data_IF_197524522973
#
_entry.id   IF_197524522973
#
_cell.length_a   1.000
_cell.length_b   1.000
_cell.length_c   1.000
_cell.angle_alpha   90.00
_cell.angle_beta   90.00
_cell.angle_gamma   90.00
#
_symmetry.space_group_name_H-M   'P 1'
#
loop_
_entity.id
_entity.type
_entity.pdbx_description
1 polymer ?
#
# COMPACT_ATOMS: atom_id res chain seq x y z
N UNK A 1 17.11 34.27 -7.41
CA UNK A 1 16.06 33.62 -6.44
C UNK A 1 16.49 32.46 -5.80
N UNK A 2 16.05 32.14 -4.75
CA UNK A 2 16.52 30.66 -4.06
C UNK A 2 15.21 29.73 -4.41
N UNK A 3 15.40 28.89 -4.58
CA UNK A 3 14.25 28.07 -4.16
C UNK A 3 13.87 26.75 -3.80
N UNK A 4 13.30 26.68 -2.80
CA UNK A 4 13.00 25.53 -1.85
C UNK A 4 11.83 24.54 -2.70
N UNK A 5 13.05 23.41 -2.53
CA UNK A 5 12.32 21.73 -2.98
C UNK A 5 11.75 21.02 -2.08
N UNK A 6 10.73 20.49 -2.43
CA UNK A 6 10.18 19.57 -1.42
C UNK A 6 11.12 18.63 -0.72
N UNK A 7 10.66 18.73 0.56
CA UNK A 7 11.81 18.11 1.18
C UNK A 7 11.37 16.26 1.19
N UNK A 8 12.45 15.47 1.49
CA UNK A 8 11.75 13.75 2.13
C UNK A 8 11.71 14.47 3.39
N UNK A 9 10.14 13.99 3.40
CA UNK A 9 9.15 13.91 4.94
C UNK A 9 9.60 12.63 5.55
N UNK A 10 10.46 11.51 5.30
CA UNK A 10 11.08 10.63 6.21
C UNK A 10 9.89 9.74 6.00
N UNK A 11 9.22 9.60 4.77
CA UNK A 11 8.29 7.71 4.92
C UNK A 11 8.58 7.55 3.72
N UNK A 12 9.76 7.66 2.90
CA UNK A 12 9.82 7.11 1.88
C UNK A 12 8.76 7.29 0.60
N UNK A 13 7.90 8.65 0.50
CA UNK A 13 6.81 8.82 -0.45
C UNK A 13 7.47 9.34 -1.64
N UNK A 14 6.97 9.51 -2.67
CA UNK A 14 7.96 10.16 -3.29
C UNK A 14 7.05 11.21 -4.02
N UNK A 15 5.86 11.81 -3.32
CA UNK A 15 4.85 13.07 -3.93
C UNK A 15 3.99 12.75 -2.58
N UNK A 16 3.56 14.14 -2.67
CA UNK A 16 2.70 14.76 -1.70
C UNK A 16 1.76 15.91 -2.53
N UNK A 17 0.61 15.85 -1.90
CA UNK A 17 -0.39 17.16 -2.75
C UNK A 17 -0.68 17.84 -1.28
N UNK A 18 -0.41 19.22 -2.53
CA UNK A 18 -0.83 20.40 -1.28
C UNK A 18 -1.88 21.15 -0.91
N UNK A 19 -2.20 20.54 0.10
CA UNK A 19 -3.83 21.07 0.86
C UNK A 19 -3.69 22.95 0.86
N UNK A 20 -2.94 22.96 1.33
CA UNK A 20 -2.95 24.86 1.76
C UNK A 20 -1.58 25.64 1.95
N UNK A 21 -1.91 26.39 1.50
CA UNK A 21 -0.94 27.49 1.89
C UNK A 21 -1.05 28.87 2.81
N UNK A 22 0.37 28.76 3.51
CA UNK A 22 -0.13 28.96 4.99
C UNK A 22 0.65 30.87 4.48
N UNK A 23 0.93 30.53 3.61
CA UNK A 23 1.55 32.26 2.81
C UNK A 23 1.35 32.31 1.22
N UNK A 24 1.66 33.97 1.30
CA UNK A 24 1.28 34.20 -0.38
C UNK A 24 2.44 35.00 -0.41
N UNK A 25 2.92 35.23 -1.97
CA UNK A 25 3.42 35.88 -2.81
C UNK A 25 4.04 37.61 -2.04
N UNK A 26 5.09 38.14 -2.03
CA UNK A 26 5.32 38.93 -0.91
C UNK A 26 5.40 38.75 0.67
N UNK A 27 5.12 38.16 1.37
CA UNK A 27 4.81 37.75 2.71
C UNK A 27 6.47 37.20 2.85
N UNK A 28 6.57 38.00 4.26
CA UNK A 28 8.38 37.79 4.86
C UNK A 28 7.96 36.80 5.71
N UNK A 29 8.64 35.49 5.70
CA UNK A 29 8.72 34.39 6.64
C UNK A 29 9.92 34.48 7.65
N UNK A 30 9.51 33.78 8.51
CA UNK A 30 10.97 33.63 9.34
C UNK A 30 11.10 31.84 9.24
N UNK A 31 12.49 31.52 9.36
CA UNK A 31 12.87 30.48 9.90
C UNK A 31 11.90 29.31 10.48
N UNK A 32 11.42 28.38 10.37
CA UNK A 32 10.82 27.39 10.99
C UNK A 32 9.24 27.99 11.40
N UNK A 33 8.80 29.16 10.60
CA UNK A 33 7.34 29.53 10.02
C UNK A 33 6.64 28.39 9.18
N UNK A 34 5.74 28.06 9.21
CA UNK A 34 4.61 27.21 8.42
C UNK A 34 4.70 27.34 7.57
N UNK A 35 4.84 27.01 6.16
CA UNK A 35 4.56 27.83 5.12
C UNK A 35 3.81 26.86 4.11
N UNK A 36 3.29 25.38 4.52
CA UNK A 36 2.03 24.89 3.64
C UNK A 36 1.86 23.44 4.24
N UNK A 37 0.76 23.05 4.41
CA UNK A 37 0.21 22.01 4.60
C UNK A 37 0.11 20.62 3.30
N UNK A 38 0.27 19.90 3.34
CA UNK A 38 0.53 18.96 2.58
C UNK A 38 0.07 17.44 3.20
N UNK A 39 -0.94 16.90 1.93
CA UNK A 39 -1.36 15.66 2.42
C UNK A 39 -1.05 14.24 1.82
N UNK A 40 -0.04 13.34 2.47
CA UNK A 40 0.71 12.44 2.36
C UNK A 40 -0.42 11.05 2.39
N UNK A 41 0.24 9.82 1.20
CA UNK A 41 -0.98 8.68 1.85
C UNK A 41 -1.07 8.39 3.05
N UNK A 42 -0.62 8.94 4.17
CA UNK A 42 -0.67 8.71 6.11
C UNK A 42 -0.69 9.74 6.35
N UNK A 43 -0.86 10.73 6.41
CA UNK A 43 -1.44 12.35 7.34
C UNK A 43 -0.99 13.60 6.67
N UNK A 44 -1.51 14.06 6.98
CA UNK A 44 -1.38 15.62 6.64
C UNK A 44 -0.27 16.27 7.64
N UNK A 45 1.15 16.95 7.13
CA UNK A 45 1.95 17.05 7.53
C UNK A 45 1.98 18.89 7.22
N UNK A 46 2.36 19.49 7.59
CA UNK A 46 2.84 20.75 7.58
C UNK A 46 4.60 20.94 7.32
N UNK A 47 4.99 21.39 6.26
CA UNK A 47 6.18 21.92 5.87
C UNK A 47 6.95 23.83 6.41
N UNK A 48 7.41 23.75 7.15
CA UNK A 48 7.92 24.70 7.57
C UNK A 48 9.15 25.45 6.88
N UNK A 49 9.54 26.56 6.92
CA UNK A 49 10.49 27.28 5.65
C UNK A 49 11.67 27.11 6.85
N UNK A 50 12.75 26.87 5.95
CA UNK A 50 14.08 26.05 5.96
C UNK A 50 15.36 27.90 6.17
N UNK A 51 14.48 28.87 5.74
CA UNK A 51 15.22 29.77 6.11
C UNK A 51 13.83 31.61 6.11
N UNK A 52 14.79 32.05 6.57
CA UNK A 52 14.01 34.01 6.60
C UNK A 52 13.85 34.37 5.60
N UNK A 53 13.25 35.08 4.57
CA UNK A 53 13.48 35.85 3.48
C UNK A 53 11.66 35.90 2.97
N UNK A 54 11.68 36.93 2.25
CA UNK A 54 10.51 37.20 1.04
C UNK A 54 10.01 36.45 0.03
N UNK A 55 9.02 35.74 0.14
CA UNK A 55 8.59 34.67 -0.79
C UNK A 55 8.25 35.57 -1.98
N UNK A 56 9.05 35.08 -2.92
CA UNK A 56 8.54 35.63 -4.72
C UNK A 56 7.78 35.05 -5.38
N UNK A 57 7.83 33.62 -5.53
CA UNK A 57 6.85 32.67 -6.32
C UNK A 57 6.64 31.51 -5.24
N UNK A 58 5.13 31.16 -5.81
CA UNK A 58 4.80 29.95 -5.45
C UNK A 58 4.83 29.38 -6.57
N UNK A 59 5.36 27.83 -6.96
CA UNK A 59 5.08 27.04 -7.90
C UNK A 59 4.08 25.78 -7.79
N UNK A 60 3.30 26.11 -7.35
CA UNK A 60 2.01 25.06 -7.26
C UNK A 60 1.28 25.08 -6.45
N UNK A 61 -0.11 24.92 -6.70
CA UNK A 61 -1.23 25.53 -6.04
C UNK A 61 -1.80 24.38 -5.49
N UNK A 62 -2.75 24.69 -4.29
CA UNK A 62 -3.41 23.74 -3.65
C UNK A 62 -4.42 22.56 -4.74
N UNK A 63 -4.32 21.21 -4.22
CA UNK A 63 -4.60 20.56 -5.29
C UNK A 63 -3.41 20.07 -6.24
N UNK A 64 -2.59 20.74 -6.35
CA UNK A 64 -1.26 19.93 -6.92
C UNK A 64 -0.56 19.19 -6.16
N UNK A 65 -0.04 17.95 -6.96
CA UNK A 65 0.66 16.99 -6.81
C UNK A 65 2.15 17.10 -7.23
N UNK A 66 3.17 17.05 -6.02
CA UNK A 66 4.34 17.40 -6.19
C UNK A 66 5.08 16.37 -5.98
N UNK A 67 6.10 15.51 -6.77
CA UNK A 67 7.03 14.78 -6.39
C UNK A 67 8.45 15.56 -5.73
N UNK A 68 9.13 14.58 -4.62
CA UNK A 68 10.09 14.78 -4.00
C UNK A 68 10.96 15.27 -4.63
N UNK A 69 11.78 16.67 -4.14
CA UNK A 69 12.79 17.96 -5.04
C UNK A 69 12.32 18.45 -6.12
N UNK A 70 10.78 18.02 -6.41
CA UNK A 70 9.98 19.70 -7.42
C UNK A 70 10.69 20.99 -6.41
N UNK A 71 10.08 21.87 -7.12
CA UNK A 71 9.82 23.31 -7.04
C UNK A 71 8.65 23.60 -5.92
N UNK A 72 9.14 24.47 -4.44
CA UNK A 72 7.60 24.88 -3.91
C UNK A 72 7.77 25.80 -3.90
N UNK A 73 8.88 26.74 -3.72
CA UNK A 73 8.89 28.21 -3.34
C UNK A 73 9.94 28.90 -3.74
N UNK A 74 9.70 30.16 -4.33
CA UNK A 74 10.75 30.51 -4.74
C UNK A 74 10.98 32.12 -3.96
N UNK A 75 12.32 32.20 -3.16
CA UNK A 75 12.62 33.09 -2.23
C UNK A 75 13.34 34.48 -2.60
N UNK A 76 13.31 35.76 -2.24
CA UNK A 76 13.57 37.16 -2.48
C UNK A 76 15.57 36.83 -2.54
N UNK A 77 16.12 36.84 -3.31
CA UNK A 77 17.84 37.36 -2.73
C UNK A 77 18.94 36.68 -3.60
N UNK A 78 19.62 37.67 -3.70
CA UNK A 78 20.78 36.60 -4.56
C UNK A 78 21.66 35.29 -3.33
N UNK A 79 21.70 34.07 -3.95
CA UNK A 79 22.40 32.87 -3.61
C UNK A 79 22.11 31.85 -4.51
N UNK A 80 23.71 31.22 -4.93
CA UNK A 80 23.30 30.09 -5.20
C UNK A 80 23.02 28.97 -4.47
N UNK A 81 22.47 28.03 -5.25
CA UNK A 81 22.29 26.53 -4.34
C UNK A 81 23.19 26.50 -3.22
N UNK A 82 22.83 26.15 -2.26
CA UNK A 82 23.15 25.36 -0.92
C UNK A 82 22.19 24.30 -0.93
N UNK A 83 22.43 23.09 -1.33
CA UNK A 83 21.86 21.78 -1.13
C UNK A 83 21.86 21.51 0.67
N UNK A 84 20.97 21.68 1.30
CA UNK A 84 20.62 22.00 2.40
C UNK A 84 20.68 19.78 2.66
N UNK A 85 22.18 19.36 2.51
CA UNK A 85 22.45 18.05 2.70
C UNK A 85 22.21 17.77 4.41
N UNK A 86 21.13 16.86 4.53
CA UNK A 86 21.26 15.95 5.75
C UNK A 86 22.66 15.49 6.54
N UNK A 87 22.73 16.04 7.46
CA UNK A 87 23.67 16.02 8.51
C UNK A 87 24.02 15.20 8.97
N UNK A 88 24.96 14.09 8.23
CA UNK A 88 25.68 12.76 8.42
C UNK A 88 26.96 12.86 8.18
N UNK A 89 28.17 12.50 9.01
CA UNK A 89 29.55 12.86 8.58
C UNK A 89 30.13 12.12 6.98
N UNK A 90 31.18 13.27 6.63
CA UNK A 90 32.01 13.11 5.50
C UNK A 90 32.56 11.89 5.15
N UNK A 91 32.72 10.67 4.47
CA UNK A 91 33.72 10.05 4.48
C UNK A 91 33.87 10.27 2.98
N UNK A 92 35.75 10.82 3.23
CA UNK A 92 36.66 10.54 1.68
C UNK A 92 36.34 9.63 1.00
N UNK A 93 35.74 9.73 -0.51
CA UNK A 93 35.70 8.75 -1.35
C UNK A 93 36.99 8.70 -2.12
N UNK A 94 37.82 8.15 -2.48
CA UNK A 94 39.53 8.68 -3.13
C UNK A 94 38.81 8.42 -4.54
N UNK A 95 39.25 9.23 -5.62
CA UNK A 95 39.01 9.12 -7.23
C UNK A 95 40.29 8.59 -7.46
N UNK A 96 39.49 7.20 -8.23
CA UNK A 96 40.51 6.26 -9.34
C UNK A 96 39.76 6.33 -10.24
N UNK A 97 39.73 6.70 -11.36
CA UNK A 97 38.60 6.46 -12.74
C UNK A 97 39.88 5.38 -13.27
N UNK A 98 39.45 4.30 -13.82
CA UNK A 98 39.74 3.12 -14.45
C UNK A 98 38.66 3.23 -15.37
N UNK A 99 39.03 3.43 -16.89
CA UNK A 99 38.29 3.03 -18.23
C UNK A 99 38.70 1.95 -18.50
N UNK A 100 37.84 1.10 -18.90
CA UNK A 100 37.50 -0.42 -19.64
C UNK A 100 36.39 -0.87 -20.25
N UNK A 101 37.03 -0.27 -21.38
CA UNK A 101 35.50 -0.99 -22.59
C UNK A 101 35.03 -2.14 -22.29
N UNK A 102 33.45 -2.24 -22.43
CA UNK A 102 32.85 -3.22 -22.17
C UNK A 102 32.36 -4.06 -23.57
N UNK A 103 32.93 -5.42 -23.75
CA UNK A 103 32.75 -6.27 -24.65
C UNK A 103 30.76 -5.86 -25.07
N UNK A 104 30.34 -6.38 -26.68
CA UNK A 104 29.25 -6.28 -26.96
C UNK A 104 28.63 -7.81 -26.89
N UNK A 105 27.56 -7.55 -25.90
CA UNK A 105 26.45 -8.78 -25.35
C UNK A 105 26.32 -9.06 -24.35
N UNK A 106 25.53 -8.08 -23.37
CA UNK A 106 24.78 -8.79 -22.79
C UNK A 106 23.10 -7.57 -22.76
N UNK A 107 22.61 -8.34 -23.12
CA UNK A 107 21.26 -7.52 -23.14
C UNK A 107 20.82 -7.58 -21.72
N UNK A 108 20.16 -6.04 -21.37
CA UNK A 108 19.75 -5.48 -19.71
C UNK A 108 18.44 -6.32 -19.31
N UNK A 109 18.62 -6.82 -18.46
CA UNK A 109 17.21 -7.17 -17.91
C UNK A 109 16.07 -6.49 -18.04
N UNK A 110 14.98 -6.47 -19.15
CA UNK A 110 13.53 -6.06 -19.39
C UNK A 110 12.98 -5.60 -17.83
N UNK A 111 13.44 -3.94 -17.90
CA UNK A 111 12.40 -3.78 -16.72
C UNK A 111 10.98 -3.90 -17.34
N UNK A 112 9.90 -4.28 -16.51
CA UNK A 112 8.51 -5.26 -17.00
C UNK A 112 7.51 -4.34 -18.33
N UNK A 113 7.56 -5.20 -19.15
CA UNK A 113 7.00 -4.75 -20.63
C UNK A 113 5.35 -4.26 -20.37
N UNK A 114 5.35 -3.48 -19.46
CA UNK A 114 3.79 -3.00 -20.09
C UNK A 114 4.05 -3.30 -21.87
N UNK A 115 3.38 -3.80 -22.37
CA UNK A 115 3.36 -3.63 -23.82
C UNK A 115 3.58 -2.47 -24.58
N UNK A 116 4.63 -1.96 -25.43
CA UNK A 116 4.43 -0.78 -25.39
C UNK A 116 3.28 -0.79 -26.53
N UNK A 117 2.35 -0.26 -26.63
CA UNK A 117 1.05 -0.17 -27.76
C UNK A 117 2.03 0.30 -28.86
N UNK A 118 1.69 -0.54 -29.83
CA UNK A 118 2.21 0.39 -31.01
C UNK A 118 1.32 1.21 -32.00
N UNK A 119 1.71 2.25 -31.97
CA UNK A 119 1.16 3.52 -32.80
C UNK A 119 2.02 4.52 -33.21
N UNK A 120 1.66 5.09 -34.63
CA UNK A 120 2.92 6.17 -35.02
C UNK A 120 2.96 7.08 -34.52
N UNK A 121 4.06 8.10 -34.29
CA UNK A 121 4.24 9.23 -33.66
C UNK A 121 2.68 10.19 -33.70
N UNK A 122 2.10 10.13 -35.51
CA UNK A 122 0.85 11.10 -35.57
C UNK A 122 -0.08 10.66 -34.63
N UNK A 123 -0.61 9.23 -34.54
CA UNK A 123 -1.63 8.85 -33.41
C UNK A 123 -1.30 9.68 -32.20
N UNK A 124 0.10 9.24 -31.54
CA UNK A 124 0.61 9.70 -30.03
C UNK A 124 0.32 10.83 -30.07
N UNK A 125 0.18 11.62 -31.18
CA UNK A 125 0.31 13.27 -31.07
C UNK A 125 -1.42 13.34 -30.58
N UNK A 126 -1.96 12.72 -31.74
CA UNK A 126 -3.79 12.39 -31.58
C UNK A 126 -4.29 12.04 -30.36
N UNK A 127 -3.51 10.92 -29.53
CA UNK A 127 -3.88 10.35 -28.18
C UNK A 127 -3.53 11.83 -27.26
N UNK A 128 -2.64 12.15 -26.95
CA UNK A 128 -1.91 13.29 -26.04
C UNK A 128 -3.16 14.48 -26.28
N UNK A 129 -3.34 15.00 -27.74
CA UNK A 129 -4.11 16.10 -27.67
C UNK A 129 -6.20 15.93 -27.21
N UNK A 130 -5.87 14.69 -27.27
CA UNK A 130 -7.83 14.05 -26.90
C UNK A 130 -8.01 13.97 -25.87
N UNK A 131 -6.38 13.57 -25.03
CA UNK A 131 -6.49 13.30 -23.47
C UNK A 131 -7.19 11.57 -23.50
N UNK A 132 -6.44 11.14 -24.42
CA UNK A 132 -6.92 9.43 -24.51
C UNK A 132 -5.50 8.33 -24.00
N UNK A 133 -5.38 7.62 -23.30
CA UNK A 133 -4.12 6.51 -22.94
C UNK A 133 -4.63 5.59 -24.06
N UNK A 134 -3.61 5.36 -24.94
CA UNK A 134 -3.54 4.18 -25.83
C UNK A 134 -3.62 2.93 -25.46
N UNK A 135 -3.60 2.91 -24.00
CA UNK A 135 -4.19 1.50 -23.07
C UNK A 135 -5.29 1.23 -23.57
N UNK A 136 -5.89 2.47 -23.83
CA UNK A 136 -7.62 2.09 -23.44
C UNK A 136 -8.01 1.46 -25.11
N UNK A 137 -7.14 1.84 -26.20
CA UNK A 137 -7.18 1.76 -27.32
C UNK A 137 -7.52 0.60 -28.17
N UNK A 138 -8.35 -0.41 -28.41
CA UNK A 138 -8.44 -1.79 -29.02
C UNK A 138 -7.74 -1.43 -30.07
N UNK A 139 -6.99 -2.17 -30.96
CA UNK A 139 -6.06 -2.12 -32.00
C UNK A 139 -6.68 -2.34 -33.05
N UNK A 140 -6.99 -1.70 -34.06
CA UNK A 140 -7.68 -2.06 -35.16
C UNK A 140 -6.84 -2.14 -36.56
N UNK A 141 -5.57 -1.58 -36.96
CA UNK A 141 -4.85 -1.42 -37.53
C UNK A 141 -4.09 -2.82 -37.91
N UNK A 142 -3.11 -3.17 -39.10
CA UNK A 142 -2.61 -4.18 -39.14
C UNK A 142 -1.43 -3.89 -38.30
N UNK A 143 -0.98 -5.60 -38.08
CA UNK A 143 -0.27 -6.17 -37.18
C UNK A 143 -0.68 -5.70 -36.02
N UNK A 144 -1.20 -5.78 -35.09
CA UNK A 144 -1.88 -4.91 -34.22
C UNK A 144 -1.77 -3.75 -33.43
N UNK A 145 -2.04 -2.22 -34.62
CA UNK A 145 -1.28 -1.07 -34.61
C UNK A 145 -2.85 -0.45 -34.38
N UNK A 146 -2.64 0.32 -33.16
CA UNK A 146 -3.50 1.36 -32.62
C UNK A 146 -3.49 2.53 -34.19
N UNK A 147 -4.94 2.67 -34.48
CA UNK A 147 -4.89 4.25 -35.78
C UNK A 147 -5.68 5.17 -34.66
N UNK A 148 -5.75 6.23 -36.23
CA UNK A 148 -6.90 7.36 -35.25
C UNK A 148 -7.72 7.06 -35.55
N UNK A 149 -8.64 6.42 -36.03
CA UNK A 149 -9.60 6.42 -35.71
C UNK A 149 -10.15 5.09 -34.20
N UNK A 150 -9.35 4.22 -34.11
CA UNK A 150 -9.64 3.57 -32.29
C UNK A 150 -9.23 4.97 -31.16
N UNK A 151 -8.45 5.79 -31.54
CA UNK A 151 -8.43 7.06 -30.68
C UNK A 151 -9.49 7.88 -30.72
N UNK A 152 -10.05 7.93 -31.75
CA UNK A 152 -11.25 9.26 -32.18
C UNK A 152 -12.42 8.06 -31.40
N UNK A 153 -12.26 6.95 -31.54
CA UNK A 153 -13.82 5.72 -30.94
C UNK A 153 -13.33 6.14 -29.35
N UNK A 154 -12.58 5.83 -28.76
CA UNK A 154 -12.30 5.98 -27.10
C UNK A 154 -12.45 7.59 -26.91
N UNK A 155 -12.20 8.78 -27.85
CA UNK A 155 -11.99 9.91 -27.38
C UNK A 155 -14.12 10.10 -27.16
N UNK A 156 -14.69 9.86 -28.10
CA UNK A 156 -15.70 9.67 -28.39
C UNK A 156 -16.73 9.03 -26.87
N UNK A 157 -16.30 7.92 -27.00
CA UNK A 157 -16.77 7.14 -25.65
C UNK A 157 -16.88 7.60 -24.64
N UNK A 158 -15.21 8.39 -24.33
CA UNK A 158 -15.08 9.43 -22.97
C UNK A 158 -15.90 10.52 -22.87
N UNK A 159 -16.26 11.06 -23.78
CA UNK A 159 -16.91 12.17 -24.09
C UNK A 159 -18.49 12.01 -23.65
N UNK A 160 -18.95 10.88 -23.71
CA UNK A 160 -20.40 10.02 -22.99
C UNK A 160 -20.50 10.09 -21.53
N UNK A 161 -19.00 9.89 -21.41
CA UNK A 161 -18.70 9.38 -19.64
C UNK A 161 -18.35 11.01 -19.12
N UNK A 162 -19.07 10.81 -17.73
CA UNK A 162 -19.39 11.80 -16.93
C UNK A 162 -17.31 12.05 -16.92
N UNK A 163 -17.08 13.36 -16.45
CA UNK A 163 -15.69 13.69 -16.02
C UNK A 163 -14.71 12.62 -15.44
N UNK A 164 -13.67 12.04 -15.34
CA UNK A 164 -13.27 11.29 -14.69
C UNK A 164 -12.89 11.52 -13.24
N UNK A 165 -13.19 10.99 -12.50
CA UNK A 165 -12.42 10.83 -11.27
C UNK A 165 -11.18 10.44 -10.75
N UNK A 166 -10.40 11.62 -10.71
CA UNK A 166 -8.96 11.92 -9.77
C UNK A 166 -9.25 10.77 -8.53
N UNK A 167 -8.21 9.63 -8.36
CA UNK A 167 -7.85 9.38 -6.77
C UNK A 167 -6.76 10.11 -6.46
N UNK A 168 -7.39 10.49 -5.16
CA UNK A 168 -6.22 11.70 -4.16
C UNK A 168 -6.00 10.85 -2.92
N UNK A 169 -5.09 11.23 -2.46
CA UNK A 169 -5.30 10.43 -1.08
C UNK A 169 -4.76 9.36 -1.21
N UNK A 170 -5.46 9.09 0.25
CA UNK A 170 -5.51 7.39 0.57
C UNK A 170 -5.50 6.51 -0.45
N UNK A 171 -6.81 7.02 -1.19
CA UNK A 171 -7.40 5.89 -2.66
C UNK A 171 -6.47 5.74 -3.33
N UNK A 172 -5.57 6.99 -3.65
CA UNK A 172 -4.59 7.41 -5.24
C UNK A 172 -3.08 6.20 -3.82
N UNK A 173 -2.83 6.39 -2.75
CA UNK A 173 -1.53 5.61 -2.74
C UNK A 173 -2.25 3.97 -2.49
N UNK A 174 -3.09 4.12 -2.18
CA UNK A 174 -3.98 2.05 -2.50
C UNK A 174 -4.38 1.76 -3.73
N UNK A 175 -4.54 2.30 -5.19
CA UNK A 175 -3.77 2.11 -6.17
C UNK A 175 -2.50 1.95 -6.49
N UNK A 176 -1.96 2.51 -6.28
CA UNK A 176 -0.26 2.23 -6.13
C UNK A 176 0.14 1.12 -5.48
N UNK A 177 -0.26 1.02 -3.93
CA UNK A 177 0.36 -0.43 -3.55
C UNK A 177 -0.38 -1.73 -4.26
N UNK A 178 -1.47 -1.53 -4.37
CA UNK A 178 -2.20 -2.42 -5.16
C UNK A 178 -1.71 -2.98 -6.59
N UNK A 179 -0.94 -2.03 -7.30
CA UNK A 179 0.03 -2.43 -8.68
C UNK A 179 1.33 -2.71 -8.51
N UNK A 180 1.61 -2.40 -7.25
CA UNK A 180 3.07 -2.61 -7.20
C UNK A 180 2.76 -4.27 -6.51
N UNK A 181 1.79 -4.81 -5.66
CA UNK A 181 1.67 -6.13 -5.20
C UNK A 181 1.54 -7.17 -6.28
N UNK A 182 0.75 -6.67 -7.40
CA UNK A 182 0.14 -7.16 -8.24
C UNK A 182 1.32 -7.55 -9.10
N UNK A 183 2.45 -6.73 -9.34
CA UNK A 183 3.71 -6.92 -10.16
C UNK A 183 5.05 -7.78 -9.08
N UNK A 184 5.28 -7.87 -8.00
CA UNK A 184 5.88 -8.09 -7.07
C UNK A 184 5.59 -9.80 -6.37
N UNK A 185 4.40 -9.89 -6.17
CA UNK A 185 3.69 -10.90 -5.54
C UNK A 185 3.19 -12.27 -6.15
N UNK A 186 4.00 -13.82 -6.45
CA UNK A 186 2.96 -14.87 -6.88
C UNK A 186 1.86 -14.94 -5.88
N UNK A 187 0.96 -14.22 -5.68
CA UNK A 187 -0.13 -14.78 -5.32
C UNK A 187 -0.71 -16.44 -5.26
N UNK A 188 -1.04 -17.23 -4.69
CA UNK A 188 -1.41 -18.13 -4.53
C UNK A 188 -2.53 -18.58 -2.87
N UNK A 189 -3.87 -18.92 -3.47
CA UNK A 189 -4.84 -18.53 -2.06
C UNK A 189 -4.93 -19.78 -2.22
N UNK A 190 -5.25 -20.52 -0.06
CA UNK A 190 -5.94 -21.76 0.00
C UNK A 190 -6.85 -21.54 1.47
N UNK A 191 -8.36 -22.18 0.72
CA UNK A 191 -9.34 -21.90 1.81
C UNK A 191 -10.00 -22.92 2.56
N UNK A 192 -10.33 -22.75 3.49
CA UNK A 192 -11.52 -23.83 4.12
C UNK A 192 -12.36 -23.02 5.16
N UNK A 193 -13.20 -23.96 6.11
CA UNK A 193 -13.99 -23.70 7.20
C UNK A 193 -13.61 -23.58 8.55
N UNK A 194 -13.89 -23.27 9.56
CA UNK A 194 -13.58 -23.37 10.99
C UNK A 194 -14.79 -23.64 11.02
N UNK A 195 -15.54 -24.60 11.79
CA UNK A 195 -16.34 -24.66 13.20
C UNK A 195 -16.33 -24.05 13.72
N UNK A 196 -16.85 -22.91 14.49
CA UNK A 196 -16.71 -21.75 15.46
C UNK A 196 -18.31 -22.47 15.86
N UNK A 197 -18.96 -23.62 16.34
CA UNK A 197 -20.40 -23.84 16.80
C UNK A 197 -19.88 -23.91 18.14
N UNK A 198 -19.06 -23.88 19.00
CA UNK A 198 -18.34 -24.33 20.69
C UNK A 198 -18.33 -22.53 21.05
N UNK A 199 -18.58 -22.17 20.22
CA UNK A 199 -18.24 -20.98 20.93
C UNK A 199 -19.47 -20.27 21.75
N UNK A 200 -19.03 -19.45 22.63
CA UNK A 200 -20.36 -18.48 23.71
C UNK A 200 -20.82 -17.65 22.93
N UNK A 201 -21.91 -17.15 22.94
CA UNK A 201 -22.31 -16.08 22.63
C UNK A 201 -21.98 -14.77 23.02
N UNK A 202 -21.63 -13.83 22.22
CA UNK A 202 -21.20 -12.68 22.43
C UNK A 202 -18.98 -12.81 22.40
N UNK A 203 -18.77 -14.24 21.75
CA UNK A 203 -17.25 -14.22 21.41
C UNK A 203 -17.37 -13.01 20.80
N UNK A 204 -15.70 -12.35 21.40
CA UNK A 204 -15.22 -11.74 20.37
C UNK A 204 -14.56 -12.07 18.81
N UNK A 205 -14.86 -12.26 17.69
CA UNK A 205 -14.59 -12.64 16.78
C UNK A 205 -13.35 -12.13 16.47
N UNK A 206 -12.65 -11.07 16.22
CA UNK A 206 -11.74 -10.07 15.71
C UNK A 206 -10.72 -10.74 16.62
N UNK A 207 -10.31 -10.60 18.20
CA UNK A 207 -9.20 -11.33 18.77
C UNK A 207 -9.26 -12.73 18.67
N UNK A 208 -10.30 -13.14 18.40
CA UNK A 208 -10.32 -15.12 18.41
C UNK A 208 -9.24 -15.21 17.16
N UNK A 209 -9.84 -14.64 16.09
CA UNK A 209 -9.15 -14.35 14.76
C UNK A 209 -7.69 -14.25 15.02
N UNK A 210 -7.12 -12.62 16.12
CA UNK A 210 -5.87 -12.54 16.14
C UNK A 210 -5.31 -14.10 16.96
N UNK A 211 -5.83 -14.23 17.80
CA UNK A 211 -5.27 -15.87 18.57
C UNK A 211 -4.91 -16.80 17.69
N UNK A 212 -5.84 -17.01 16.75
CA UNK A 212 -6.06 -18.17 15.92
C UNK A 212 -4.37 -17.59 14.83
N UNK A 213 -4.67 -16.42 14.09
CA UNK A 213 -3.75 -16.37 13.42
C UNK A 213 -1.88 -16.52 14.39
N UNK A 214 -1.37 -16.15 15.74
CA UNK A 214 -1.02 -16.63 16.41
C UNK A 214 -0.69 -18.02 16.63
N UNK A 215 -1.58 -18.94 16.70
CA UNK A 215 -1.71 -20.08 16.70
C UNK A 215 -0.91 -20.59 15.53
N UNK A 216 -1.15 -20.18 14.15
CA UNK A 216 -0.59 -20.32 12.68
C UNK A 216 0.25 -20.25 12.44
N UNK A 217 1.25 -18.90 13.08
CA UNK A 217 2.34 -18.23 13.33
C UNK A 217 3.31 -19.04 13.88
N UNK A 218 3.13 -19.77 14.75
CA UNK A 218 3.46 -20.23 15.70
C UNK A 218 3.95 -22.11 15.38
N UNK A 219 2.93 -22.62 13.98
CA UNK A 219 2.46 -23.76 13.55
C UNK A 219 3.91 -23.70 12.44
N UNK A 220 3.99 -22.49 11.76
CA UNK A 220 4.14 -22.00 10.47
C UNK A 220 4.89 -21.27 10.35
N UNK A 221 6.29 -20.45 11.14
CA UNK A 221 6.66 -19.32 11.17
C UNK A 221 7.01 -18.57 9.71
N UNK A 222 7.34 -19.50 8.97
CA UNK A 222 7.63 -18.73 7.44
C UNK A 222 6.62 -18.14 6.86
N UNK A 223 5.55 -17.99 7.31
CA UNK A 223 4.17 -16.90 6.69
C UNK A 223 4.13 -15.65 7.50
N UNK A 224 4.78 -15.68 8.97
CA UNK A 224 5.67 -14.98 9.71
C UNK A 224 6.23 -14.09 9.12
N UNK A 225 6.61 -13.37 8.50
CA UNK A 225 8.14 -13.28 7.47
C UNK A 225 8.14 -12.14 6.47
N UNK A 226 9.33 -11.54 6.42
CA UNK A 226 9.45 -10.30 5.38
C UNK A 226 10.37 -11.03 4.32
N UNK A 227 9.68 -11.07 2.95
CA UNK A 227 10.30 -11.06 1.74
C UNK A 227 11.26 -9.85 0.98
N UNK A 228 12.25 -9.92 0.95
CA UNK A 228 13.17 -8.62 -0.09
C UNK A 228 13.14 -9.55 -1.67
N UNK A 229 12.49 -9.16 -2.23
CA UNK A 229 12.17 -10.03 -3.64
C UNK A 229 13.32 -9.26 -4.38
N UNK A 230 13.94 -8.32 -4.34
CA UNK A 230 15.62 -7.85 -5.32
C UNK A 230 16.68 -8.70 -4.33
N UNK A 231 16.34 -9.13 -3.70
CA UNK A 231 17.95 -9.96 -3.14
C UNK A 231 17.76 -11.48 -2.95
N UNK A 232 16.23 -11.59 -2.85
CA UNK A 232 15.75 -13.44 -2.83
C UNK A 232 16.05 -13.80 -1.03
N UNK A 233 16.06 -13.04 -0.24
CA UNK A 233 16.10 -12.91 1.10
C UNK A 233 14.84 -12.99 2.08
N UNK A 234 14.07 -14.00 2.40
CA UNK A 234 13.29 -14.30 3.77
C UNK A 234 13.40 -14.15 5.24
N UNK A 235 13.08 -13.37 5.83
CA UNK A 235 13.41 -12.85 7.02
C UNK A 235 12.32 -13.22 7.85
N UNK A 236 12.33 -14.79 8.64
CA UNK A 236 11.45 -14.87 9.41
C UNK A 236 11.46 -14.27 10.74
N UNK A 237 10.20 -13.59 11.06
CA UNK A 237 10.38 -12.91 12.52
C UNK A 237 9.09 -13.47 13.40
N UNK A 238 10.09 -13.11 14.73
CA UNK A 238 10.15 -13.50 16.26
C UNK A 238 8.73 -12.87 16.58
N UNK A 239 8.33 -11.28 16.54
CA UNK A 239 7.53 -11.55 16.21
C UNK A 239 6.05 -11.59 16.08
N UNK A 240 5.13 -11.38 16.43
CA UNK A 240 3.58 -10.92 15.18
C UNK A 240 3.19 -9.87 15.79
N UNK A 241 3.43 -9.15 14.77
CA UNK A 241 3.14 -7.60 14.48
C UNK A 241 1.51 -7.91 13.17
N UNK A 242 0.47 -7.58 14.02
CA UNK A 242 -1.04 -7.33 12.35
C UNK A 242 -1.40 -6.78 11.92
N UNK A 243 -1.36 -6.67 10.98
CA UNK A 243 -1.89 -5.49 9.93
C UNK A 243 -3.67 -6.05 10.16
N UNK A 244 -4.19 -4.88 10.52
CA UNK A 244 -5.47 -5.00 11.00
C UNK A 244 -6.22 -4.16 9.59
N UNK A 245 -6.61 -4.70 8.65
CA UNK A 245 -7.90 -4.34 7.16
C UNK A 245 -9.16 -3.78 7.84
N UNK A 246 -8.74 -2.57 7.98
CA UNK A 246 -10.06 -1.39 8.00
C UNK A 246 -10.42 -0.63 7.05
N UNK A 247 -11.88 -1.04 6.22
CA UNK A 247 -11.94 -0.14 5.22
C UNK A 247 -13.23 0.97 5.82
N UNK A 248 -12.70 2.24 5.61
CA UNK A 248 -13.14 3.82 5.65
C UNK A 248 -13.95 4.16 4.55
N UNK A 249 -14.67 5.36 4.68
CA UNK A 249 -15.26 6.14 2.90
C UNK A 249 -13.88 6.65 2.48
N UNK A 250 -13.19 6.66 3.20
CA UNK A 250 -11.84 7.49 2.35
C UNK A 250 -10.52 6.50 2.17
N UNK A 251 -11.15 5.19 2.26
CA UNK A 251 -10.36 4.14 1.71
C UNK A 251 -9.96 3.10 2.53
N UNK A 252 -9.01 2.20 2.36
CA UNK A 252 -8.45 1.15 3.58
C UNK A 252 -7.10 1.56 3.79
N UNK A 253 -7.06 1.43 5.20
CA UNK A 253 -6.16 1.66 5.80
C UNK A 253 -5.82 -0.22 6.94
N UNK A 254 -4.32 -0.17 7.32
CA UNK A 254 -4.23 -1.19 7.69
C UNK A 254 -2.95 -0.58 9.16
N UNK A 255 -3.94 -0.49 10.53
CA UNK A 255 -2.67 0.04 11.25
C UNK A 255 -2.21 -1.87 11.88
N UNK A 256 -1.31 -1.77 12.64
CA UNK A 256 -0.43 -2.61 13.13
C UNK A 256 -0.98 -2.77 14.25
N UNK A 257 -1.46 -4.15 14.76
CA UNK A 257 -1.33 -4.32 16.09
C UNK A 257 -0.16 -5.57 16.98
N UNK A 258 0.54 -4.62 17.43
CA UNK A 258 2.13 -4.73 18.09
C UNK A 258 1.92 -5.99 19.07
N UNK A 259 2.99 -7.14 18.93
CA UNK A 259 3.47 -8.50 19.35
C UNK A 259 2.46 -9.31 20.49
N UNK A 260 1.24 -9.50 19.13
CA UNK A 260 0.07 -10.14 19.60
C UNK A 260 0.30 -11.35 20.69
N UNK A 261 1.23 -12.11 19.92
CA UNK A 261 1.85 -13.03 20.47
C UNK A 261 2.06 -13.54 22.24
N UNK A 262 2.11 -11.98 22.92
CA UNK A 262 2.45 -11.66 23.94
C UNK A 262 1.90 -11.12 24.96
N UNK A 263 0.70 -10.57 23.91
CA UNK A 263 -0.68 -9.71 24.96
C UNK A 263 -1.56 -10.42 25.04
N UNK A 264 -2.26 -10.70 26.14
CA UNK A 264 -3.80 -10.90 26.75
C UNK A 264 -4.86 -10.52 25.65
N UNK A 265 -5.99 -11.04 26.17
CA UNK A 265 -7.26 -10.80 24.61
C UNK A 265 -7.99 -9.17 25.29
N UNK A 266 -7.61 -9.24 26.35
CA UNK A 266 -8.47 -7.93 26.86
C UNK A 266 -7.41 -6.28 26.78
N UNK A 267 -6.01 -7.17 26.38
CA UNK A 267 -4.99 -5.35 26.09
C UNK A 267 -5.12 -5.46 24.31
N UNK A 268 -5.13 -6.85 24.36
CA UNK A 268 -5.45 -7.08 22.25
C UNK A 268 -6.70 -5.94 22.03
N UNK A 269 -7.98 -6.31 22.90
CA UNK A 269 -9.13 -5.41 22.97
C UNK A 269 -9.05 -4.05 22.96
N UNK A 270 -7.89 -3.68 24.10
CA UNK A 270 -7.92 -2.07 24.48
C UNK A 270 -6.94 -1.69 23.16
N UNK A 271 -5.94 -2.41 22.67
CA UNK A 271 -4.96 -1.57 21.84
C UNK A 271 -6.07 -1.28 20.42
N UNK A 272 -6.89 -2.37 20.04
CA UNK A 272 -7.54 -2.66 18.45
C UNK A 272 -8.70 -1.22 18.46
N UNK A 273 -9.72 -0.97 19.96
CA UNK A 273 -10.22 0.12 20.34
C UNK A 273 -9.94 1.38 20.28
N UNK A 274 -8.44 1.59 20.46
CA UNK A 274 -7.75 2.61 20.67
C UNK A 274 -7.17 3.19 18.75
N UNK A 275 -6.93 2.01 18.43
CA UNK A 275 -6.50 1.71 16.61
C UNK A 275 -7.54 2.50 16.26
N UNK A 276 -8.73 1.90 16.31
CA UNK A 276 -10.16 2.34 15.30
C UNK A 276 -10.81 3.76 15.87
N UNK A 277 -10.50 4.12 17.16
CA UNK A 277 -10.48 5.60 17.40
C UNK A 277 -9.51 6.50 16.57
N UNK A 278 -8.19 6.40 16.66
CA UNK A 278 -7.11 7.27 16.18
C UNK A 278 -7.24 7.25 14.44
N UNK A 279 -7.62 6.19 13.90
CA UNK A 279 -8.21 6.18 12.43
C UNK A 279 -8.87 7.10 12.21
N UNK A 280 -10.47 6.99 12.71
CA UNK A 280 -11.56 7.64 13.04
C UNK A 280 -11.46 9.01 12.66
N UNK A 281 -10.27 9.72 13.98
CA UNK A 281 -10.07 10.88 14.22
C UNK A 281 -8.90 11.28 13.26
N UNK A 282 -7.80 10.81 12.87
CA UNK A 282 -6.94 10.66 12.19
C UNK A 282 -5.77 11.19 12.94
N UNK A 283 -5.63 10.77 14.05
CA UNK A 283 -4.46 10.99 14.84
C UNK A 283 -3.79 9.52 14.95
N UNK A 284 -4.17 8.78 14.19
CA UNK A 284 -3.29 7.19 14.20
C UNK A 284 -1.65 7.88 13.90
N UNK A 285 -0.69 7.33 14.16
CA UNK A 285 0.89 7.83 14.02
C UNK A 285 1.32 7.23 13.07
N UNK A 286 2.06 7.57 12.00
CA UNK A 286 2.42 6.76 11.03
C UNK A 286 3.62 5.37 11.09
N UNK A 287 3.95 5.56 12.55
CA UNK A 287 4.77 4.20 12.80
C UNK A 287 3.60 3.29 12.97
N UNK A 288 2.38 3.21 13.47
CA UNK A 288 1.64 2.38 13.84
C UNK A 288 0.74 1.84 12.23
N UNK A 289 0.87 2.40 10.60
CA UNK A 289 0.22 1.55 9.84
C UNK A 289 1.13 1.68 9.25
N UNK A 290 2.73 0.77 9.71
CA UNK A 290 3.82 0.15 9.09
C UNK A 290 4.62 -1.09 9.84
N UNK A 291 5.56 -1.98 9.20
CA UNK A 291 6.07 -2.88 9.88
C UNK A 291 5.12 -3.99 10.53
N UNK A 292 4.07 -4.20 9.93
CA UNK A 292 3.14 -5.98 10.46
C UNK A 292 3.76 -6.93 9.42
N UNK A 293 3.80 -7.96 10.37
CA UNK A 293 4.72 -9.04 10.12
C UNK A 293 3.62 -10.18 9.15
N UNK A 294 1.92 -10.32 9.09
CA UNK A 294 1.17 -10.75 8.34
C UNK A 294 -0.04 -9.69 8.65
N UNK A 295 -1.02 -9.76 7.71
CA UNK A 295 -2.24 -9.40 7.89
C UNK A 295 -3.45 -10.41 7.92
N UNK A 296 -4.54 -9.38 8.82
CA UNK A 296 -5.85 -9.77 9.30
C UNK A 296 -6.74 -9.06 8.09
N UNK A 297 -7.84 -9.54 7.67
CA UNK A 297 -8.99 -9.05 6.96
C UNK A 297 -10.01 -9.45 6.94
N UNK A 298 -10.71 -9.16 7.85
CA UNK A 298 -12.01 -9.08 8.34
C UNK A 298 -13.11 -8.90 7.77
N UNK A 299 -13.75 -9.32 5.83
CA UNK A 299 -14.65 -8.95 5.62
C UNK A 299 -16.28 -9.18 5.59
N UNK A 300 -16.00 -10.07 6.10
CA UNK A 300 -17.16 -11.16 6.68
C UNK A 300 -18.25 -10.53 7.67
N UNK A 301 -17.25 -8.62 8.27
CA UNK A 301 -18.80 -8.13 8.68
C UNK A 301 -19.38 -7.74 7.93
N UNK A 302 -18.76 -7.54 6.53
CA UNK A 302 -19.89 -6.69 5.83
C UNK A 302 -20.95 -7.73 5.40
N UNK A 303 -19.94 -8.67 3.78
CA UNK A 303 -20.49 -9.69 3.59
C UNK A 303 -19.41 -10.69 2.76
N UNK A 304 -19.02 -11.52 2.17
CA UNK A 304 -18.48 -12.68 1.42
C UNK A 304 -18.34 -13.89 2.16
N UNK A 305 -18.01 -14.88 1.32
CA UNK A 305 -17.48 -15.97 2.05
C UNK A 305 -16.52 -16.58 2.08
N UNK A 306 -15.70 -16.72 0.72
CA UNK A 306 -14.09 -16.06 0.17
C UNK A 306 -13.80 -15.43 -0.22
N UNK A 307 -12.82 -15.01 0.05
CA UNK A 307 -11.70 -13.84 -1.10
C UNK A 307 -10.56 -14.56 -1.30
N UNK A 308 -9.81 -13.87 -2.34
CA UNK A 308 -8.60 -13.85 -2.62
C UNK A 308 -7.74 -12.49 -1.89
N UNK A 309 -7.61 -11.85 -0.68
CA UNK A 309 -7.01 -10.56 -0.80
C UNK A 309 -5.60 -10.48 -0.97
N UNK A 310 -5.08 -9.19 -1.05
CA UNK A 310 -3.69 -9.22 -1.66
C UNK A 310 -2.67 -8.88 -0.77
N UNK A 311 -1.74 -10.01 -0.83
CA UNK A 311 -0.13 -9.45 -0.47
C UNK A 311 -0.02 -8.33 -0.87
N UNK A 312 0.61 -7.66 0.65
CA UNK A 312 1.27 -6.50 0.60
C UNK A 312 2.99 -6.57 0.73
N UNK A 313 3.77 -6.50 -0.15
CA UNK A 313 5.17 -6.49 0.08
C UNK A 313 5.77 -5.48 1.13
N UNK A 314 6.33 -5.81 2.10
CA UNK A 314 7.33 -6.94 2.28
C UNK A 314 6.57 -8.14 2.90
N UNK A 315 4.98 -7.89 3.27
CA UNK A 315 5.16 -9.38 4.22
C UNK A 315 4.48 -10.67 3.24
N UNK A 316 4.51 -11.81 3.54
CA UNK A 316 4.44 -12.90 2.52
C UNK A 316 2.73 -13.80 2.74
N UNK A 317 2.19 -12.75 3.64
CA UNK A 317 0.66 -13.59 3.54
C UNK A 317 -0.28 -12.67 4.32
N UNK A 318 -1.45 -13.00 4.02
CA UNK A 318 -2.71 -11.99 4.38
C UNK A 318 -3.79 -13.43 4.66
N UNK A 319 -4.45 -13.55 6.03
CA UNK A 319 -5.71 -14.18 6.44
C UNK A 319 -6.98 -13.29 6.08
N UNK A 320 -7.70 -14.23 5.50
CA UNK A 320 -9.10 -13.37 5.21
C UNK A 320 -9.92 -14.58 6.01
N UNK A 321 -11.06 -13.14 6.72
CA UNK A 321 -12.02 -14.17 7.47
C UNK A 321 -13.45 -13.80 6.66
N UNK A 322 -14.25 -14.43 6.25
CA UNK A 322 -15.47 -14.65 5.26
C UNK A 322 -16.74 -14.54 6.52
N UNK A 323 -17.77 -14.28 6.10
CA UNK A 323 -19.19 -14.07 7.09
C UNK A 323 -19.37 -15.58 7.49
N UNK A 324 -19.71 -15.53 8.92
CA UNK A 324 -20.36 -16.28 9.85
C UNK A 324 -21.62 -16.45 9.31
N UNK A 325 -22.08 -17.83 9.21
CA UNK A 325 -23.17 -18.38 9.10
C UNK A 325 -23.38 -19.95 9.47
N UNK A 326 -24.65 -19.88 9.53
CA UNK A 326 -25.46 -21.26 9.99
C UNK A 326 -25.13 -22.19 8.44
N UNK A 327 -24.43 -23.67 8.70
CA UNK A 327 -24.61 -24.71 7.48
C UNK A 327 -24.83 -26.15 8.21
N UNK A 328 -25.12 -26.77 7.24
CA UNK A 328 -25.07 -28.29 7.59
C UNK A 328 -24.10 -29.41 7.25
N UNK A 329 -23.99 -29.37 8.65
CA UNK A 329 -22.12 -30.42 8.87
C UNK A 329 -23.19 -32.09 9.05
N UNK A 330 -21.63 -32.42 8.94
CA UNK A 330 -21.81 -33.70 9.69
C UNK A 330 -21.09 -33.78 11.46
N UNK A 331 -21.50 -34.06 12.51
CA UNK A 331 -21.39 -33.60 13.44
C UNK A 331 -21.88 -35.37 14.39
N UNK A 332 -21.15 -36.12 14.61
CA UNK A 332 -21.03 -37.45 15.13
C UNK A 332 -21.84 -38.07 14.18
N UNK A 333 -21.89 -38.23 12.80
CA UNK A 333 -22.01 -39.04 11.50
C UNK A 333 -23.41 -38.59 11.69
N UNK A 334 -24.14 -37.61 11.97
CA UNK A 334 -25.37 -36.85 11.68
C UNK A 334 -25.51 -35.78 11.40
N UNK A 335 -26.04 -35.60 10.40
CA UNK A 335 -26.52 -33.75 9.92
C UNK A 335 -26.63 -32.66 10.89
N UNK A 336 -26.13 -31.91 11.78
CA UNK A 336 -26.38 -30.85 12.63
C UNK A 336 -26.14 -29.43 12.11
N UNK A 337 -26.83 -28.34 12.47
CA UNK A 337 -26.88 -26.96 11.76
C UNK A 337 -25.67 -26.21 13.06
N UNK A 338 -24.55 -25.94 12.38
CA UNK A 338 -23.45 -25.31 12.84
C UNK A 338 -23.33 -24.04 12.95
N UNK A 339 -22.68 -23.20 13.30
CA UNK A 339 -21.76 -21.92 12.94
C UNK A 339 -20.65 -22.44 12.34
N UNK A 340 -20.64 -21.50 11.04
CA UNK A 340 -18.57 -21.68 10.35
C UNK A 340 -18.59 -20.85 9.94
N UNK A 341 -17.34 -20.81 9.71
CA UNK A 341 -16.55 -19.38 9.49
C UNK A 341 -15.51 -19.74 8.43
N UNK A 342 -15.81 -19.51 7.08
CA UNK A 342 -15.13 -19.37 6.02
C UNK A 342 -13.82 -18.64 6.29
N UNK A 343 -12.66 -19.06 5.80
CA UNK A 343 -11.06 -18.81 5.77
C UNK A 343 -10.68 -18.46 4.89
N UNK A 344 -9.79 -17.43 4.29
CA UNK A 344 -8.73 -17.46 3.24
C UNK A 344 -7.62 -17.47 3.62
N UNK A 345 -6.60 -17.83 3.08
CA UNK A 345 -4.90 -17.78 3.03
C UNK A 345 -4.53 -17.54 2.03
N UNK A 346 -4.07 -15.73 1.77
CA UNK A 346 -3.55 -15.93 0.28
C UNK A 346 -1.90 -15.86 1.03
N UNK A 347 -0.87 -15.78 0.12
CA UNK A 347 0.75 -15.99 0.46
C UNK A 347 1.13 -15.59 -1.30
N UNK A 348 2.52 -15.36 -0.92
CA UNK A 348 3.60 -15.36 -1.82
C UNK A 348 4.30 -16.33 -1.98
N UNK A 349 4.16 -17.19 -3.20
CA UNK A 349 3.89 -18.49 -3.69
C UNK A 349 5.63 -18.62 -4.34
N UNK A 350 6.10 -17.34 -3.92
CA UNK A 350 7.95 -17.52 -4.47
C UNK A 350 8.66 -18.16 -3.02
N UNK A 351 7.89 -18.03 -1.82
CA UNK A 351 8.47 -17.84 -0.73
C UNK A 351 8.05 -19.14 0.21
N UNK A 352 6.64 -19.31 0.30
CA UNK A 352 5.66 -19.81 0.80
C UNK A 352 5.26 -20.96 -0.14
N UNK A 353 5.44 -22.55 0.05
CA UNK A 353 4.96 -23.58 -0.14
C UNK A 353 3.23 -23.74 0.13
N UNK A 354 2.84 -24.54 -1.08
CA UNK A 354 1.11 -24.96 -0.47
C UNK A 354 1.48 -25.87 0.87
N UNK A 355 2.12 -26.72 1.02
CA UNK A 355 2.00 -27.67 2.40
C UNK A 355 2.03 -26.21 2.97
N UNK A 356 2.87 -25.43 3.75
CA UNK A 356 3.03 -24.70 4.53
C UNK A 356 2.05 -23.87 4.51
N UNK A 357 1.39 -23.36 4.09
CA UNK A 357 0.06 -22.26 3.68
C UNK A 357 -1.21 -23.38 4.28
N UNK A 358 -1.37 -24.76 3.85
CA UNK A 358 -2.25 -25.49 4.23
C UNK A 358 -2.26 -25.99 5.78
N UNK A 359 -0.93 -26.14 6.48
CA UNK A 359 -0.31 -26.44 7.77
C UNK A 359 -0.90 -25.01 8.80
N UNK A 360 -0.73 -24.07 8.27
CA UNK A 360 -1.21 -22.94 8.90
C UNK A 360 -2.66 -22.86 9.11
N UNK A 361 -3.11 -22.96 7.76
CA UNK A 361 -4.45 -22.74 7.93
C UNK A 361 -5.31 -23.67 8.69
N UNK A 362 -4.53 -24.61 8.76
CA UNK A 362 -4.84 -26.33 9.70
C UNK A 362 -4.56 -25.41 11.25
N UNK A 363 -3.85 -25.31 11.88
CA UNK A 363 -3.35 -24.78 12.80
C UNK A 363 -4.36 -23.45 13.55
N UNK A 364 -4.99 -22.42 12.27
CA UNK A 364 -5.40 -21.43 12.10
C UNK A 364 -7.09 -22.05 13.00
N UNK A 365 -7.56 -22.85 12.00
CA UNK A 365 -8.91 -23.51 12.02
C UNK A 365 -8.82 -24.06 13.32
N UNK A 366 -8.04 -25.37 13.71
CA UNK A 366 -7.93 -25.97 15.03
C UNK A 366 -8.09 -25.21 16.23
N UNK A 367 -7.12 -23.95 16.21
CA UNK A 367 -7.46 -22.62 17.52
C UNK A 367 -8.76 -22.40 17.36
N UNK A 368 -9.64 -22.04 16.71
CA UNK A 368 -10.56 -21.54 16.85
C UNK A 368 -12.28 -22.64 16.80
N UNK A 369 -11.68 -23.59 16.30
CA UNK A 369 -12.69 -24.57 16.97
C UNK A 369 -12.67 -25.21 18.46
N UNK A 370 -11.94 -24.54 18.88
CA UNK A 370 -11.62 -24.39 20.47
C UNK A 370 -12.74 -23.53 21.08
N UNK A 371 -13.47 -23.93 21.96
CA UNK A 371 -14.44 -23.08 22.92
C UNK A 371 -13.91 -21.51 23.54
N UNK A 372 -14.82 -20.97 23.01
CA UNK A 372 -14.17 -18.77 23.25
C UNK A 372 -14.05 -19.23 25.07
#
# INVERSE_FOLDING_TARGET
MRVFKLPDLGEGLQEAEIVSWHVKVGDAVAADQPLLSVETAKAIVEIPSPYAGTIAKLHAQPGDIVHLGAPLVGFEGAGEDADAGTVVGSVQVGTRVASEAAPPGAAAPAAGMAARVKATPAVRALARRLGVDLAMATASGPEGTVIAADVERVAATLAELGAPEELRGVRRAMAQNMARAQNEVAAATVMDDADIHAWQAGADVTIRLVRALVAGCRAEPGLNAWYEGQTGRRHVLKKIDVGIAADLPEGLFVPVLRDVGNRDAADLRHGLDRMRADIRARTIAPEEMRGNTITLSNFGMIAGRYAAPIVVPPTVAILGAGRVRDEVVAAGGVPAVHRVMPLSLTFDHRVVTGGEAARFLAAVIADLEQPS
#
